data_IF_920740046886
#
_entry.id   IF_920740046886
#
_cell.length_a   1.000
_cell.length_b   1.000
_cell.length_c   1.000
_cell.angle_alpha   90.00
_cell.angle_beta   90.00
_cell.angle_gamma   90.00
#
_symmetry.space_group_name_H-M   'P 1'
#
loop_
_entity.id
_entity.type
_entity.pdbx_description
1 polymer ?
#
# COMPACT_ATOMS: atom_id res chain seq x y z
N UNK A 1 43.87 -26.37 -46.16
CA UNK A 1 43.20 -26.50 -45.14
C UNK A 1 42.06 -27.70 -45.30
N UNK A 2 42.18 -28.92 -44.60
CA UNK A 2 41.07 -29.48 -44.61
C UNK A 2 39.44 -29.40 -45.14
N UNK A 3 39.12 -29.86 -45.85
CA UNK A 3 37.31 -30.06 -45.74
C UNK A 3 36.84 -29.71 -44.14
N UNK A 4 37.02 -30.51 -43.69
CA UNK A 4 37.37 -30.94 -41.96
C UNK A 4 37.26 -29.65 -41.35
N UNK A 5 38.41 -29.04 -41.54
CA UNK A 5 38.72 -28.17 -40.39
C UNK A 5 37.76 -26.64 -40.62
N UNK A 6 37.43 -26.90 -42.17
CA UNK A 6 36.26 -25.63 -42.41
C UNK A 6 35.13 -25.50 -41.64
N UNK A 7 34.71 -26.84 -41.69
CA UNK A 7 33.16 -27.29 -40.84
C UNK A 7 33.76 -26.93 -39.86
N UNK A 8 34.55 -27.40 -38.89
CA UNK A 8 34.62 -27.34 -37.34
C UNK A 8 34.81 -25.95 -37.25
N UNK A 9 35.20 -25.30 -37.87
CA UNK A 9 35.37 -23.34 -37.57
C UNK A 9 33.78 -23.28 -37.57
N UNK A 10 33.73 -23.42 -38.96
CA UNK A 10 32.19 -23.21 -39.29
C UNK A 10 30.71 -23.24 -38.38
N UNK A 11 30.90 -24.57 -37.50
CA UNK A 11 30.04 -24.87 -36.30
C UNK A 11 30.64 -23.89 -34.90
N UNK A 12 31.79 -23.80 -34.61
CA UNK A 12 32.06 -23.27 -33.68
C UNK A 12 31.78 -21.35 -33.74
N UNK A 13 31.54 -21.07 -35.19
CA UNK A 13 30.77 -19.44 -35.01
C UNK A 13 29.67 -19.47 -34.85
N UNK A 14 29.11 -20.63 -35.51
CA UNK A 14 27.59 -20.46 -35.24
C UNK A 14 27.23 -20.71 -33.87
N UNK A 15 27.73 -21.78 -32.87
CA UNK A 15 27.51 -21.94 -31.85
C UNK A 15 28.03 -20.56 -30.91
N UNK A 16 29.15 -19.78 -31.27
CA UNK A 16 29.18 -18.74 -30.31
C UNK A 16 28.09 -17.63 -30.59
N UNK A 17 27.74 -17.82 -32.13
CA UNK A 17 26.38 -16.43 -32.32
C UNK A 17 25.16 -16.70 -31.23
N UNK A 18 24.85 -18.02 -31.38
CA UNK A 18 23.60 -18.24 -30.86
C UNK A 18 24.02 -18.65 -29.63
N UNK A 19 25.06 -18.76 -28.71
CA UNK A 19 25.57 -18.14 -26.80
C UNK A 19 25.70 -16.48 -27.00
N UNK A 20 25.30 -16.30 -28.04
CA UNK A 20 25.71 -14.64 -28.19
C UNK A 20 24.11 -13.87 -27.63
N UNK A 21 23.38 -14.33 -29.04
CA UNK A 21 22.65 -14.57 -29.28
C UNK A 21 20.87 -14.63 -28.26
N UNK A 22 21.38 -15.98 -27.44
CA UNK A 22 20.83 -16.45 -25.65
C UNK A 22 21.54 -15.80 -25.05
N UNK A 23 22.34 -15.05 -24.73
CA UNK A 23 22.99 -13.92 -23.53
C UNK A 23 22.16 -12.75 -23.73
N UNK A 24 22.06 -12.46 -24.83
CA UNK A 24 21.42 -11.16 -25.16
C UNK A 24 19.68 -11.14 -24.90
N UNK A 25 19.02 -12.55 -25.53
CA UNK A 25 17.85 -12.35 -25.04
C UNK A 25 17.66 -12.94 -23.79
N UNK A 26 18.37 -13.47 -22.63
CA UNK A 26 18.05 -13.35 -21.70
C UNK A 26 18.35 -12.14 -20.67
N UNK A 27 19.24 -11.43 -21.62
CA UNK A 27 19.58 -9.59 -20.95
C UNK A 27 18.32 -9.07 -21.49
N UNK A 28 17.25 -9.61 -22.41
CA UNK A 28 16.38 -8.92 -22.79
C UNK A 28 15.03 -9.27 -22.37
N UNK A 29 15.20 -10.40 -21.41
CA UNK A 29 13.88 -10.80 -20.38
C UNK A 29 13.73 -10.24 -19.00
N UNK A 30 14.70 -9.58 -18.82
CA UNK A 30 14.80 -8.90 -17.23
C UNK A 30 14.70 -7.23 -17.09
N UNK A 31 13.44 -7.30 -18.17
CA UNK A 31 13.15 -5.77 -17.42
C UNK A 31 11.39 -5.42 -17.05
N UNK A 32 10.51 -6.33 -17.40
CA UNK A 32 8.87 -5.92 -16.97
C UNK A 32 9.28 -6.36 -15.17
N UNK A 33 9.01 -5.89 -14.69
CA UNK A 33 8.28 -6.37 -13.31
C UNK A 33 6.49 -6.46 -13.35
N UNK A 34 6.15 -7.85 -12.92
CA UNK A 34 4.89 -8.02 -12.75
C UNK A 34 4.48 -7.22 -12.10
N UNK A 35 3.58 -6.47 -11.97
CA UNK A 35 2.71 -5.75 -10.49
C UNK A 35 2.94 -6.71 -9.51
N UNK A 36 2.22 -7.69 -9.61
CA UNK A 36 1.99 -9.13 -8.79
C UNK A 36 3.36 -9.12 -8.01
N UNK A 37 4.46 -9.06 -8.26
CA UNK A 37 5.98 -9.39 -8.04
C UNK A 37 5.97 -7.90 -7.02
N UNK A 38 5.52 -6.87 -7.37
CA UNK A 38 5.60 -5.64 -6.78
C UNK A 38 5.14 -5.18 -5.27
N UNK A 39 3.42 -5.80 -5.83
CA UNK A 39 2.88 -6.27 -4.45
C UNK A 39 3.29 -7.41 -3.68
N UNK A 40 4.17 -8.14 -4.03
CA UNK A 40 4.52 -9.70 -3.08
C UNK A 40 5.85 -8.49 -2.23
N UNK A 41 6.71 -7.71 -2.86
CA UNK A 41 7.73 -7.68 -2.61
C UNK A 41 7.51 -6.26 -1.41
N UNK A 42 6.14 -5.42 -1.20
CA UNK A 42 6.09 -4.67 -0.49
C UNK A 42 5.25 -5.17 0.66
N UNK A 43 4.94 -6.25 0.33
CA UNK A 43 4.26 -7.11 1.48
C UNK A 43 5.40 -8.00 2.36
N UNK A 44 6.47 -8.40 2.05
CA UNK A 44 7.70 -9.15 2.93
C UNK A 44 8.44 -8.58 4.13
N UNK A 45 8.22 -7.06 3.94
CA UNK A 45 9.01 -6.18 4.50
C UNK A 45 8.00 -5.50 5.62
N UNK A 46 7.32 -5.73 6.17
CA UNK A 46 6.04 -5.22 7.24
C UNK A 46 6.40 -6.49 8.88
N UNK A 47 7.27 -6.93 8.74
CA UNK A 47 8.27 -7.98 9.94
C UNK A 47 7.83 -6.77 11.34
N UNK A 48 7.32 -6.01 11.57
CA UNK A 48 6.99 -5.36 12.98
C UNK A 48 5.74 -5.18 14.09
N UNK A 49 5.69 -6.78 13.98
CA UNK A 49 4.44 -6.97 14.94
C UNK A 49 4.77 -5.61 16.26
N UNK A 50 3.81 -4.80 16.09
CA UNK A 50 3.78 -4.61 17.74
C UNK A 50 2.99 -5.15 18.79
N UNK A 51 4.29 -5.28 20.25
CA UNK A 51 3.11 -5.94 21.16
C UNK A 51 2.13 -5.46 21.43
N UNK A 52 0.95 -6.20 21.68
CA UNK A 52 -0.09 -5.28 22.76
C UNK A 52 0.71 -4.55 23.51
N UNK A 53 0.38 -3.04 24.00
CA UNK A 53 0.78 -2.59 24.84
C UNK A 53 -0.78 -2.03 25.87
N UNK A 54 -0.73 -1.31 27.04
CA UNK A 54 -1.71 -1.58 28.18
C UNK A 54 -1.38 0.27 27.32
N UNK A 55 -2.89 0.70 27.03
CA UNK A 55 -3.65 1.97 26.82
C UNK A 55 -2.80 3.34 27.72
N UNK A 56 -2.10 4.17 26.86
CA UNK A 56 -1.70 5.24 28.17
C UNK A 56 -2.45 5.45 29.61
N UNK A 57 -2.33 6.08 30.52
CA UNK A 57 -3.18 6.79 31.63
C UNK A 57 -4.17 7.68 30.77
N UNK A 58 -3.45 8.24 30.18
CA UNK A 58 -4.36 9.75 29.41
C UNK A 58 -5.28 9.16 28.15
N UNK A 59 -5.01 7.99 27.70
CA UNK A 59 -5.65 7.60 26.62
C UNK A 59 -7.28 7.76 26.34
N UNK A 60 -7.24 8.36 25.25
CA UNK A 60 -8.61 9.06 24.33
C UNK A 60 -9.32 8.15 23.55
N UNK A 61 -10.10 6.62 24.02
CA UNK A 61 -10.57 5.75 23.19
C UNK A 61 -11.98 5.60 23.11
N UNK A 62 -11.78 5.02 21.52
CA UNK A 62 -12.85 5.19 20.96
C UNK A 62 -13.29 3.67 20.42
N UNK A 63 -14.30 2.96 19.87
CA UNK A 63 -14.62 1.83 18.97
C UNK A 63 -15.23 1.72 17.69
N UNK A 64 -15.20 1.07 17.10
CA UNK A 64 -15.56 0.77 16.01
C UNK A 64 -16.00 -0.65 15.78
N UNK A 65 -17.11 -1.04 14.67
CA UNK A 65 -16.77 -2.58 14.46
C UNK A 65 -16.92 -2.50 13.12
N UNK A 66 -16.00 -3.61 12.68
CA UNK A 66 -15.40 -3.64 11.04
C UNK A 66 -16.08 -4.83 10.63
N UNK A 67 -16.80 -4.98 10.20
CA UNK A 67 -16.74 -6.60 9.04
C UNK A 67 -15.99 -6.26 7.91
N UNK A 68 -15.24 -7.60 7.72
CA UNK A 68 -14.55 -7.61 6.29
C UNK A 68 -14.32 -8.84 5.99
N UNK A 69 -15.14 -9.65 5.62
CA UNK A 69 -15.08 -11.02 5.55
C UNK A 69 -14.24 -12.20 6.45
N UNK A 70 -13.61 -13.00 6.58
CA UNK A 70 -12.67 -13.72 7.87
C UNK A 70 -12.47 -12.50 9.00
N UNK A 71 -12.94 -12.70 9.96
CA UNK A 71 -13.04 -11.64 11.03
C UNK A 71 -11.08 -12.24 11.72
N UNK A 72 -10.56 -13.25 11.72
CA UNK A 72 -8.90 -13.46 11.73
C UNK A 72 -8.42 -12.96 11.12
N UNK A 73 -8.26 -12.36 9.77
CA UNK A 73 -7.42 -11.11 8.58
C UNK A 73 -7.76 -9.97 9.83
N UNK A 74 -8.87 -9.68 9.58
CA UNK A 74 -8.91 -8.44 9.75
C UNK A 74 -8.65 -8.11 11.71
N UNK A 75 -8.94 -8.78 12.66
CA UNK A 75 -8.34 -8.87 13.96
C UNK A 75 -6.80 -8.96 13.91
N UNK A 76 -6.35 -9.81 13.05
CA UNK A 76 -4.62 -9.68 13.43
C UNK A 76 -4.38 -8.35 12.12
N UNK A 77 -4.78 -7.98 11.43
CA UNK A 77 -4.32 -6.90 10.78
C UNK A 77 -4.99 -5.81 11.79
N UNK A 78 -5.69 -5.33 12.16
CA UNK A 78 -6.35 -4.27 13.14
C UNK A 78 -5.27 -4.38 14.38
N UNK A 79 -4.81 -5.58 15.21
CA UNK A 79 -3.82 -5.51 16.18
C UNK A 79 -2.78 -4.91 15.83
N UNK A 80 -1.87 -4.81 14.93
CA UNK A 80 -0.63 -4.24 14.17
C UNK A 80 -0.86 -2.97 13.52
N UNK A 81 -2.01 -2.14 13.80
CA UNK A 81 -2.03 -0.69 13.42
C UNK A 81 -1.77 -0.35 14.71
N UNK A 82 -1.05 0.79 14.53
CA UNK A 82 -0.65 1.32 15.33
C UNK A 82 -1.51 2.70 16.04
N UNK A 83 -2.03 2.75 17.16
CA UNK A 83 -3.14 3.65 17.89
C UNK A 83 -3.56 2.73 18.07
N UNK A 84 -4.28 1.57 17.54
CA UNK A 84 -5.51 0.55 17.76
C UNK A 84 -4.80 -0.29 19.34
N UNK A 85 -5.54 -0.09 20.00
CA UNK A 85 -5.28 -0.54 21.62
C UNK A 85 -6.15 -2.26 21.53
N UNK A 86 -7.00 -2.73 21.40
CA UNK A 86 -7.41 -3.93 21.32
C UNK A 86 -8.43 -4.25 19.97
N UNK A 87 -8.32 -5.45 19.68
CA UNK A 87 -8.78 -5.75 18.33
C UNK A 87 -9.81 -7.14 18.92
N UNK A 88 -11.07 -7.87 18.30
CA UNK A 88 -11.78 -8.55 19.50
C UNK A 88 -12.85 -9.18 18.09
N UNK A 89 -12.38 -10.49 17.97
CA UNK A 89 -13.52 -11.01 16.73
C UNK A 89 -14.76 -11.33 17.97
N UNK A 90 -15.76 -11.34 16.66
CA UNK A 90 -17.18 -11.73 17.35
C UNK A 90 -18.02 -11.38 15.99
N UNK A 91 -19.73 -11.53 16.40
CA UNK A 91 -20.43 -11.95 15.33
C UNK A 91 -21.62 -10.52 15.84
N UNK A 92 -21.96 -9.31 14.84
CA UNK A 92 -23.01 -8.14 14.25
C UNK A 92 -24.12 -8.34 14.04
N UNK A 93 -24.78 -7.50 14.18
CA UNK A 93 -26.05 -7.25 13.25
C UNK A 93 -26.97 -8.18 12.85
N UNK A 94 -26.94 -9.61 13.71
CA UNK A 94 -27.80 -10.05 13.53
C UNK A 94 -28.93 -10.20 13.97
N UNK A 95 -29.57 -11.74 14.14
CA UNK A 95 -30.79 -11.46 14.95
C UNK A 95 -30.40 -12.47 16.29
N UNK A 96 -31.44 -12.08 17.76
CA UNK A 96 -30.86 -12.35 18.30
C UNK A 96 -30.00 -11.31 19.77
N UNK A 97 -29.73 -11.93 20.05
CA UNK A 97 -28.89 -11.14 21.48
C UNK A 97 -27.55 -12.70 21.87
N UNK A 98 -27.84 -13.79 21.16
CA UNK A 98 -26.93 -14.80 21.22
C UNK A 98 -26.85 -15.84 19.86
N UNK A 99 -25.22 -15.99 19.60
CA UNK A 99 -25.41 -16.82 18.41
C UNK A 99 -24.06 -17.59 19.05
N UNK A 100 -23.27 -18.76 17.96
CA UNK A 100 -21.96 -19.14 17.64
C UNK A 100 -21.98 -19.37 16.50
N UNK A 101 -20.91 -19.67 16.19
CA UNK A 101 -20.28 -19.96 14.70
C UNK A 101 -20.94 -21.15 13.41
N UNK A 102 -21.31 -22.38 13.96
CA UNK A 102 -22.37 -23.17 13.46
C UNK A 102 -23.86 -22.21 13.12
N UNK A 103 -23.99 -21.52 14.32
CA UNK A 103 -25.46 -20.74 13.98
C UNK A 103 -25.61 -19.15 13.21
N UNK A 104 -24.42 -18.51 12.61
CA UNK A 104 -24.12 -17.10 12.36
C UNK A 104 -24.38 -17.16 10.85
N UNK A 105 -25.14 -18.45 9.75
CA UNK A 105 -25.65 -18.37 8.88
C UNK A 105 -27.09 -18.55 8.97
N UNK A 106 -27.39 -18.52 9.64
CA UNK A 106 -28.80 -18.53 10.33
C UNK A 106 -29.56 -17.35 11.10
N UNK A 107 -28.96 -17.13 12.18
CA UNK A 107 -29.05 -15.66 12.56
C UNK A 107 -28.92 -14.59 11.99
N UNK A 108 -27.95 -14.51 10.73
CA UNK A 108 -27.44 -13.07 10.26
C UNK A 108 -26.72 -12.50 10.37
N UNK A 109 -26.04 -13.09 11.50
CA UNK A 109 -24.46 -12.41 12.27
C UNK A 109 -23.82 -12.01 11.02
N UNK A 110 -22.85 -11.13 10.86
CA UNK A 110 -21.57 -10.51 10.31
C UNK A 110 -20.28 -11.29 11.12
N UNK A 111 -19.44 -11.78 10.84
CA UNK A 111 -18.10 -12.07 10.90
C UNK A 111 -17.25 -10.15 11.53
N UNK A 112 -17.28 -10.44 12.36
CA UNK A 112 -16.81 -8.32 12.38
C UNK A 112 -15.65 -8.30 13.84
N UNK A 113 -15.18 -7.45 13.85
CA UNK A 113 -13.63 -7.13 14.75
C UNK A 113 -14.46 -5.70 15.38
N UNK A 114 -14.38 -6.10 16.47
CA UNK A 114 -14.43 -4.64 17.92
C UNK A 114 -12.95 -4.49 17.54
N UNK A 115 -13.32 -3.28 17.07
CA UNK A 115 -12.31 -2.30 17.50
C UNK A 115 -11.23 -1.15 18.46
N UNK A 116 -10.83 -1.08 19.34
CA UNK A 116 -10.73 0.04 19.91
C UNK A 116 -9.82 1.12 20.06
N UNK A 117 -9.46 1.69 19.64
CA UNK A 117 -8.27 2.39 19.41
C UNK A 117 -8.05 3.73 20.08
N UNK A 118 -7.11 4.61 20.40
CA UNK A 118 -6.60 5.98 21.00
C UNK A 118 -6.90 7.21 20.07
N UNK A 119 -7.83 7.69 20.18
CA UNK A 119 -7.95 8.95 19.05
C UNK A 119 -6.95 10.00 19.64
N UNK A 120 -5.92 9.61 20.68
CA UNK A 120 -4.96 10.69 20.59
C UNK A 120 -3.62 10.61 19.39
N UNK A 121 -4.12 9.10 19.11
CA UNK A 121 -2.53 8.47 17.80
C UNK A 121 -3.23 7.90 16.96
N UNK A 122 -4.64 7.56 16.77
CA UNK A 122 -4.80 7.53 15.77
C UNK A 122 -6.72 7.95 15.05
N UNK A 123 -6.76 8.65 14.43
CA UNK A 123 -8.64 9.05 13.84
C UNK A 123 -9.38 8.13 13.29
N UNK A 124 -10.12 8.07 13.87
CA UNK A 124 -11.81 7.16 12.96
C UNK A 124 -11.10 7.09 11.80
N UNK A 125 -11.11 8.41 11.31
CA UNK A 125 -10.74 8.35 9.42
C UNK A 125 -9.79 7.62 8.97
N UNK A 126 -8.73 7.58 10.12
CA UNK A 126 -7.41 6.61 9.63
C UNK A 126 -7.71 4.98 10.00
N UNK A 127 -8.62 4.64 10.88
CA UNK A 127 -9.09 3.52 10.87
C UNK A 127 -10.06 2.83 9.32
N UNK A 128 -10.70 3.77 9.26
CA UNK A 128 -11.71 3.39 8.33
C UNK A 128 -10.84 3.19 6.86
N UNK A 129 -9.76 4.19 6.69
CA UNK A 129 -9.10 3.96 5.38
C UNK A 129 -8.17 2.91 5.39
N UNK A 130 -7.72 2.15 6.13
CA UNK A 130 -6.91 0.63 6.68
C UNK A 130 -7.97 -0.08 6.37
N UNK A 131 -9.06 0.35 6.87
CA UNK A 131 -10.53 -0.98 6.66
C UNK A 131 -10.93 -1.04 4.70
N UNK A 132 -11.02 -0.17 4.74
CA UNK A 132 -10.58 0.16 3.10
C UNK A 132 -10.11 -0.22 1.96
N UNK A 133 -8.59 -0.57 3.01
CA UNK A 133 -7.00 -1.21 2.67
C UNK A 133 -7.56 -2.63 1.85
N UNK A 134 -8.15 -3.39 2.98
CA UNK A 134 -8.24 -4.60 3.16
C UNK A 134 -9.12 -5.09 2.53
N UNK A 135 -10.48 -4.51 2.33
CA UNK A 135 -11.46 -5.16 1.47
C UNK A 135 -11.84 -5.02 0.21
N UNK A 136 -12.62 -5.61 -0.39
CA UNK A 136 -13.02 -4.97 -1.88
C UNK A 136 -14.56 -4.97 -1.60
N UNK A 137 -14.48 -3.17 -1.57
CA UNK A 137 -16.00 -2.77 -1.33
C UNK A 137 -17.37 -2.95 -1.87
N UNK A 138 -16.81 -3.54 -3.16
CA UNK A 138 -17.99 -3.60 -4.16
C UNK A 138 -18.34 -5.14 -4.16
N UNK A 139 -17.94 -5.83 -3.56
CA UNK A 139 -17.74 -7.11 -3.84
C UNK A 139 -19.13 -7.51 -2.54
N UNK A 140 -20.17 -8.16 -2.69
CA UNK A 140 -21.81 -8.45 -2.25
C UNK A 140 -21.50 -9.88 -1.31
N UNK A 141 -21.34 -9.84 0.01
CA UNK A 141 -21.32 -11.22 0.56
C UNK A 141 -20.07 -12.40 0.40
N UNK A 142 -18.74 -11.58 0.18
CA UNK A 142 -17.71 -12.58 -0.82
C UNK A 142 -16.33 -11.39 -0.32
N UNK A 143 -15.64 -11.96 0.44
CA UNK A 143 -14.11 -11.83 0.61
C UNK A 143 -13.10 -12.30 0.50
N UNK A 144 -12.28 -12.41 -0.59
CA UNK A 144 -11.18 -13.17 -1.45
C UNK A 144 -11.84 -14.97 -1.67
N UNK A 145 -11.54 -15.58 -1.23
CA UNK A 145 -12.19 -17.08 -1.29
C UNK A 145 -13.73 -17.63 -0.24
N UNK A 146 -14.22 -16.55 0.53
CA UNK A 146 -14.82 -16.14 1.82
C UNK A 146 -16.29 -16.22 1.25
N UNK A 147 -17.28 -16.97 1.21
CA UNK A 147 -18.83 -16.30 0.47
C UNK A 147 -19.80 -16.96 1.30
N UNK A 148 -20.80 -15.81 1.31
CA UNK A 148 -21.57 -16.05 2.32
C UNK A 148 -22.19 -14.49 3.25
N UNK A 149 -23.35 -14.83 3.77
CA UNK A 149 -23.79 -13.41 4.54
C UNK A 149 -22.88 -12.83 5.38
N UNK A 150 -22.33 -14.10 6.17
CA UNK A 150 -21.50 -13.92 7.74
C UNK A 150 -20.28 -13.21 7.17
N UNK A 151 -19.79 -13.04 5.71
CA UNK A 151 -18.48 -12.66 5.10
C UNK A 151 -19.00 -11.63 4.23
N UNK A 152 -20.19 -10.27 4.56
CA UNK A 152 -20.78 -9.24 4.19
C UNK A 152 -19.02 -8.42 4.71
N UNK A 153 -19.04 -7.25 4.48
CA UNK A 153 -18.19 -6.13 4.64
C UNK A 153 -19.44 -4.45 5.34
N UNK A 154 -19.10 -4.20 6.56
CA UNK A 154 -20.07 -3.25 7.25
C UNK A 154 -19.03 -2.51 7.94
N UNK A 155 -19.54 -1.21 8.35
CA UNK A 155 -19.20 -0.89 9.44
C UNK A 155 -20.00 -0.34 10.04
N UNK A 156 -20.48 -0.45 11.83
CA UNK A 156 -21.13 -0.82 12.45
C UNK A 156 -20.84 0.32 13.62
N UNK A 157 -21.27 1.66 13.73
CA UNK A 157 -21.34 2.64 14.83
C UNK A 157 -21.97 2.62 16.02
N UNK A 158 -21.44 2.98 17.00
CA UNK A 158 -22.01 3.09 18.29
C UNK A 158 -22.30 4.68 18.65
N UNK A 159 -21.64 5.66 18.16
CA UNK A 159 -22.20 7.07 17.99
C UNK A 159 -22.42 7.78 17.25
N UNK A 160 -23.46 8.34 17.02
CA UNK A 160 -24.07 9.14 15.54
C UNK A 160 -23.10 10.31 14.83
N UNK A 161 -22.10 10.41 16.40
CA UNK A 161 -20.98 11.81 15.42
C UNK A 161 -20.23 10.96 14.87
N UNK A 162 -19.79 9.57 14.85
CA UNK A 162 -18.96 9.41 13.68
C UNK A 162 -19.29 8.92 12.42
N UNK A 163 -20.71 9.45 12.52
CA UNK A 163 -21.64 9.10 10.79
C UNK A 163 -20.57 10.22 9.75
N UNK A 164 -20.34 11.43 10.45
CA UNK A 164 -19.90 12.43 9.60
C UNK A 164 -18.60 12.03 9.18
N UNK A 165 -17.64 11.79 9.67
CA UNK A 165 -16.63 10.59 9.32
C UNK A 165 -16.15 9.81 8.31
N UNK A 166 -17.56 8.67 8.49
CA UNK A 166 -17.90 7.18 7.82
C UNK A 166 -18.44 8.18 6.73
N UNK A 167 -19.14 9.34 6.57
CA UNK A 167 -20.12 9.42 5.46
C UNK A 167 -18.90 10.19 4.26
N UNK A 168 -17.67 11.03 4.79
CA UNK A 168 -16.79 11.57 4.30
C UNK A 168 -16.05 10.44 3.77
N UNK A 169 -15.12 9.07 4.31
CA UNK A 169 -14.67 8.43 3.82
C UNK A 169 -15.51 7.10 2.60
N UNK A 170 -16.39 7.17 3.01
CA UNK A 170 -17.08 6.24 2.26
C UNK A 170 -17.43 7.23 0.61
N UNK A 171 -17.64 8.13 0.93
CA UNK A 171 -17.81 9.23 -0.46
C UNK A 171 -16.42 9.31 -1.24
N UNK A 172 -15.43 9.49 -0.50
CA UNK A 172 -14.27 9.43 -0.81
C UNK A 172 -13.87 8.31 -1.64
N UNK A 173 -13.96 6.95 -1.05
CA UNK A 173 -13.79 5.91 -1.38
C UNK A 173 -14.82 5.70 -2.58
N UNK A 174 -16.24 6.00 -3.30
CA UNK A 174 -17.47 5.57 -3.95
C UNK A 174 -16.50 5.82 -5.38
N UNK A 175 -16.08 7.14 -4.81
CA UNK A 175 -15.57 7.91 -6.09
C UNK A 175 -14.60 6.87 -7.14
N UNK A 176 -13.64 5.99 -6.43
CA UNK A 176 -12.44 5.22 -6.94
C UNK A 176 -13.32 4.01 -7.54
N UNK A 177 -14.58 3.95 -8.17
CA UNK A 177 -15.57 2.35 -8.39
C UNK A 177 -16.70 3.68 -9.45
N UNK A 178 -16.72 2.69 -10.57
CA UNK A 178 -17.98 2.45 -11.67
C UNK A 178 -19.42 2.15 -10.74
N UNK A 179 -18.91 1.39 -9.71
CA UNK A 179 -20.45 0.52 -9.25
C UNK A 179 -20.10 1.01 -7.63
N UNK A 180 -21.74 0.70 -7.19
CA UNK A 180 -21.71 1.44 -5.39
C UNK A 180 -21.42 0.14 -5.01
N UNK A 181 -21.00 1.14 -3.87
CA UNK A 181 -20.19 0.27 -2.74
C UNK A 181 -21.03 -0.82 -1.81
N UNK A 182 -20.60 -2.05 -1.74
CA UNK A 182 -21.62 -3.27 -1.33
C UNK A 182 -21.41 -3.23 0.34
N UNK A 183 -21.54 -2.41 0.72
CA UNK A 183 -20.54 -2.33 2.37
C UNK A 183 -21.61 -1.47 2.97
N UNK A 184 -21.99 -2.15 4.31
CA UNK A 184 -23.39 -1.77 5.12
C UNK A 184 -22.50 -0.87 6.33
N UNK A 185 -23.45 0.16 6.05
CA UNK A 185 -23.41 1.43 6.68
C UNK A 185 -24.62 1.70 7.74
N UNK A 186 -24.27 1.13 8.87
CA UNK A 186 -25.36 0.54 10.14
C UNK A 186 -25.01 1.04 11.56
N UNK A 187 -26.15 1.45 12.40
CA UNK A 187 -25.66 1.87 13.40
C UNK A 187 -25.25 -0.48 14.68
N UNK A 188 -24.94 -0.14 15.12
CA UNK A 188 -24.66 -1.66 15.87
C UNK A 188 -25.67 -1.61 16.70
N UNK A 189 -26.41 -2.76 16.48
CA UNK A 189 -27.80 -3.53 17.09
C UNK A 189 -27.23 -4.49 18.12
N UNK A 190 -26.30 -5.36 17.78
CA UNK A 190 -25.52 -6.58 19.43
C UNK A 190 -24.55 -6.82 18.55
N UNK A 191 -23.62 -7.33 19.23
CA UNK A 191 -22.51 -7.79 18.91
C UNK A 191 -22.14 -8.77 20.23
N UNK A 192 -21.99 -10.17 19.80
CA UNK A 192 -21.39 -11.30 20.59
C UNK A 192 -19.90 -11.61 19.94
N UNK A 193 -19.00 -11.66 21.17
CA UNK A 193 -18.04 -12.08 20.95
C UNK A 193 -18.00 -13.21 20.87
N UNK A 194 -16.89 -13.75 20.23
CA UNK A 194 -16.66 -15.18 19.27
C UNK A 194 -16.10 -16.14 20.66
N UNK A 195 -15.96 -17.35 20.35
CA UNK A 195 -14.81 -18.51 21.10
C UNK A 195 -13.52 -18.16 21.24
N UNK A 196 -13.20 -18.58 22.01
CA UNK A 196 -11.80 -18.62 22.72
C UNK A 196 -10.81 -18.83 21.35
N UNK A 197 -11.18 -20.17 20.61
CA UNK A 197 -10.41 -20.37 19.52
C UNK A 197 -10.30 -19.54 18.48
N UNK A 198 -11.18 -18.94 18.40
CA UNK A 198 -11.16 -17.67 16.56
C UNK A 198 -10.09 -16.37 17.49
N UNK A 199 -10.66 -16.06 18.98
CA UNK A 199 -9.52 -15.08 19.50
C UNK A 199 -8.04 -15.03 19.13
N UNK A 200 -6.86 -13.86 18.39
CA UNK A 200 -5.78 -14.32 18.04
C UNK A 200 -5.87 -15.64 17.17
N UNK A 201 -6.33 -15.90 16.65
CA UNK A 201 -6.23 -17.25 15.58
C UNK A 201 -4.79 -16.99 14.82
N UNK A 202 -4.59 -16.18 14.04
CA UNK A 202 -3.38 -15.87 13.02
C UNK A 202 -2.11 -15.73 13.74
N UNK A 203 -2.11 -14.95 15.15
CA UNK A 203 -0.77 -15.35 16.11
C UNK A 203 -0.90 -16.43 16.57
N UNK A 204 -1.94 -17.34 16.84
CA UNK A 204 -1.61 -18.84 17.45
C UNK A 204 -1.23 -19.41 16.35
N UNK A 205 -1.99 -19.34 15.07
CA UNK A 205 -1.71 -20.48 13.63
C UNK A 205 -0.85 -19.45 12.61
N UNK A 206 0.66 -19.07 12.92
CA UNK A 206 1.13 -18.29 11.88
C UNK A 206 0.70 -18.79 10.27
N UNK A 207 0.89 -20.00 10.04
CA UNK A 207 0.12 -20.40 8.61
C UNK A 207 -1.52 -20.81 8.15
N UNK A 208 -2.16 -20.20 9.16
CA UNK A 208 -3.55 -20.50 8.98
C UNK A 208 -3.96 -19.56 7.96
N UNK A 209 -5.03 -19.90 7.21
CA UNK A 209 -5.49 -19.46 6.12
C UNK A 209 -5.95 -17.79 6.50
N UNK A 210 -5.35 -16.85 5.44
CA UNK A 210 -5.65 -15.53 5.46
C UNK A 210 -6.20 -14.78 4.04
N UNK A 211 -6.66 -13.86 3.42
CA UNK A 211 -7.14 -13.57 2.37
C UNK A 211 -6.43 -11.90 2.22
N UNK A 212 -6.41 -11.33 3.95
CA UNK A 212 -5.63 -9.91 3.76
C UNK A 212 -4.28 -9.86 4.40
N UNK A 213 -3.74 -9.46 3.36
CA UNK A 213 -2.20 -9.18 3.85
C UNK A 213 -2.08 -8.36 5.09
N UNK A 214 -1.42 -9.05 6.35
CA UNK A 214 -1.84 -8.39 7.10
C UNK A 214 -0.55 -7.04 7.38
N UNK A 215 0.50 -7.68 7.20
CA UNK A 215 2.05 -7.39 6.99
C UNK A 215 1.51 -5.70 6.18
N UNK A 216 0.28 -5.06 5.46
CA UNK A 216 -0.28 -3.59 5.22
C UNK A 216 -0.29 -2.83 6.42
N UNK A 217 -0.60 -3.19 7.46
CA UNK A 217 -0.66 -2.36 8.87
C UNK A 217 0.16 -1.50 9.22
N UNK A 218 1.46 -2.16 8.75
CA UNK A 218 2.81 -1.43 9.27
C UNK A 218 2.80 -0.23 8.41
N UNK A 219 2.10 0.42 7.35
CA UNK A 219 2.50 1.68 6.48
C UNK A 219 1.17 2.27 6.75
N UNK A 220 1.60 3.93 6.98
CA UNK A 220 0.49 4.50 7.23
C UNK A 220 -0.12 4.96 6.02
N UNK A 221 -1.23 5.34 6.50
CA UNK A 221 -2.60 5.48 5.32
C UNK A 221 -2.32 6.83 4.96
N UNK A 222 -2.14 7.13 3.63
CA UNK A 222 -2.31 8.62 3.29
C UNK A 222 -3.43 8.87 2.71
N UNK A 223 -4.29 9.92 3.09
CA UNK A 223 -5.75 10.54 2.90
C UNK A 223 -5.13 11.57 1.07
N UNK A 224 -5.64 10.76 0.15
CA UNK A 224 -5.26 11.12 -0.78
C UNK A 224 -6.16 12.09 -1.12
N UNK A 225 -7.58 12.75 -0.38
CA UNK A 225 -8.02 13.97 -0.35
C UNK A 225 -7.80 15.66 0.24
N UNK A 226 -6.36 15.09 1.22
CA UNK A 226 -5.76 16.02 1.60
C UNK A 226 -5.04 16.90 0.21
N UNK A 227 -4.80 16.34 -1.14
CA UNK A 227 -3.20 15.95 -2.09
C UNK A 227 -3.99 16.19 -2.96
N UNK A 228 -5.68 17.15 -3.40
CA UNK A 228 -5.69 17.09 -4.94
C UNK A 228 -5.05 17.82 -6.14
N UNK A 229 -4.90 17.16 -7.25
CA UNK A 229 -4.22 17.40 -8.07
C UNK A 229 -4.59 18.62 -8.67
N UNK A 230 -3.85 19.80 -8.80
CA UNK A 230 -4.23 20.85 -9.63
C UNK A 230 -4.78 20.98 -11.05
N UNK A 231 -5.28 21.80 -11.49
CA UNK A 231 -5.44 21.96 -13.03
C UNK A 231 -3.99 22.03 -13.72
N UNK A 232 -4.68 21.57 -14.96
CA UNK A 232 -3.19 21.94 -15.55
C UNK A 232 -2.61 23.19 -16.05
N UNK A 233 -3.46 24.34 -16.03
CA UNK A 233 -3.31 25.84 -15.78
C UNK A 233 -2.41 25.91 -14.38
N UNK A 234 -2.99 25.29 -13.31
CA UNK A 234 -2.06 25.58 -12.28
C UNK A 234 -0.85 24.88 -12.51
N UNK A 235 -1.10 23.99 -12.73
CA UNK A 235 0.25 22.96 -12.47
C UNK A 235 1.16 23.95 -13.41
N UNK A 236 1.11 24.49 -14.77
CA UNK A 236 1.75 24.94 -15.23
C UNK A 236 2.49 26.30 -14.62
N UNK A 237 1.78 27.10 -13.66
CA UNK A 237 2.24 27.76 -12.83
C UNK A 237 3.11 27.68 -11.79
N UNK A 238 2.34 26.41 -10.73
CA UNK A 238 3.73 26.32 -10.32
C UNK A 238 4.91 25.14 -10.24
N UNK A 239 5.09 24.54 -11.41
CA UNK A 239 5.88 23.65 -11.40
C UNK A 239 7.11 24.69 -12.42
N UNK A 240 8.35 24.22 -12.40
CA UNK A 240 9.38 24.52 -13.51
C UNK A 240 8.71 24.20 -14.55
N UNK A 241 9.09 24.23 -15.97
CA UNK A 241 9.21 24.05 -17.63
C UNK A 241 9.58 22.25 -17.18
N UNK A 242 10.91 22.41 -16.53
CA UNK A 242 11.44 21.25 -16.90
C UNK A 242 11.09 19.79 -15.87
N UNK A 243 10.21 20.48 -14.12
CA UNK A 243 9.22 19.41 -13.64
C UNK A 243 8.10 19.71 -14.32
N UNK A 244 7.66 20.27 -14.67
CA UNK A 244 6.27 20.00 -15.72
C UNK A 244 6.76 19.12 -16.66
N UNK A 245 7.78 19.41 -17.47
CA UNK A 245 8.13 17.91 -18.75
C UNK A 245 8.49 16.88 -18.08
N UNK A 246 8.94 16.50 -16.93
CA UNK A 246 8.74 15.07 -16.23
C UNK A 246 8.16 14.74 -15.72
N UNK A 247 6.91 15.83 -14.87
CA UNK A 247 5.93 15.26 -14.44
C UNK A 247 4.59 15.07 -15.19
N UNK A 248 3.93 15.44 -16.12
CA UNK A 248 3.27 15.29 -17.14
C UNK A 248 3.57 15.00 -18.51
N UNK A 249 4.87 15.07 -18.51
CA UNK A 249 5.08 14.62 -20.17
C UNK A 249 6.07 13.42 -20.39
N UNK A 250 6.23 12.65 -19.22
CA UNK A 250 7.08 11.44 -18.87
C UNK A 250 8.60 11.55 -19.43
N UNK A 251 9.32 12.82 -19.51
CA UNK A 251 10.54 13.18 -19.75
C UNK A 251 11.06 12.41 -18.62
N UNK A 252 12.45 12.35 -18.96
CA UNK A 252 13.78 12.10 -17.58
C UNK A 252 14.71 13.02 -17.75
N UNK A 253 15.14 13.25 -16.49
CA UNK A 253 16.03 14.83 -15.74
C UNK A 253 17.52 13.52 -16.25
N UNK A 254 18.82 13.99 -16.32
CA UNK A 254 20.09 13.60 -16.50
C UNK A 254 20.47 13.36 -15.16
N UNK A 255 20.90 11.91 -15.13
CA UNK A 255 21.64 10.98 -14.26
C UNK A 255 23.08 12.18 -14.17
N UNK A 256 23.38 12.07 -12.40
CA UNK A 256 24.46 12.37 -11.88
C UNK A 256 24.50 13.49 -11.68
N UNK A 257 23.32 14.56 -12.28
CA UNK A 257 23.50 16.25 -12.36
C UNK A 257 22.17 16.32 -11.55
N UNK A 258 21.50 15.77 -11.13
CA UNK A 258 20.08 16.26 -10.51
C UNK A 258 20.17 16.31 -9.07
N UNK A 259 18.92 16.94 -8.15
CA UNK A 259 18.82 17.19 -6.53
C UNK A 259 19.52 16.45 -5.90
N UNK A 260 18.55 15.20 -6.26
CA UNK A 260 18.25 14.33 -4.66
C UNK A 260 19.20 12.75 -5.28
N UNK A 261 20.04 12.50 -5.98
CA UNK A 261 20.81 11.32 -6.23
C UNK A 261 21.95 11.15 -5.20
N UNK A 262 22.41 12.08 -5.05
CA UNK A 262 23.33 11.68 -3.46
C UNK A 262 23.12 12.44 -1.91
N UNK A 263 22.22 12.47 -2.22
CA UNK A 263 21.17 13.37 -0.65
C UNK A 263 20.64 12.06 0.07
N UNK A 264 21.06 11.85 1.52
CA UNK A 264 20.60 10.99 2.64
C UNK A 264 20.40 11.60 3.84
N UNK A 265 20.08 12.53 3.72
CA UNK A 265 19.34 13.36 4.56
C UNK A 265 18.21 13.12 5.14
N UNK A 266 17.83 12.52 6.97
CA UNK A 266 16.43 12.26 6.51
C UNK A 266 15.21 13.24 6.81
N UNK A 267 14.00 12.78 6.31
CA UNK A 267 13.26 13.30 6.06
C UNK A 267 12.02 12.42 4.89
N UNK A 268 11.26 13.40 4.35
CA UNK A 268 10.39 13.12 3.64
C UNK A 268 10.50 13.48 1.78
N UNK A 269 10.04 12.18 0.97
CA UNK A 269 9.78 13.27 -0.20
C UNK A 269 8.44 12.75 -1.09
N UNK A 270 8.00 13.93 -1.37
CA UNK A 270 6.65 14.67 -1.25
C UNK A 270 6.43 14.87 -2.98
N UNK A 271 5.05 14.36 -3.68
CA UNK A 271 5.00 14.87 -5.04
C UNK A 271 4.66 16.27 -5.31
N UNK A 272 5.73 16.44 -6.06
CA UNK A 272 6.24 18.12 -6.36
C UNK A 272 5.06 18.64 -6.79
N UNK A 273 4.15 17.98 -7.19
CA UNK A 273 2.66 18.71 -8.29
C UNK A 273 1.68 18.43 -7.11
N UNK A 274 1.44 18.12 -6.12
CA UNK A 274 0.49 17.69 -5.08
C UNK A 274 0.86 18.11 -3.68
N UNK A 275 2.19 17.41 -3.39
CA UNK A 275 2.52 17.73 -1.79
C UNK A 275 2.37 16.26 -1.42
N UNK A 276 1.75 15.22 -2.19
CA UNK A 276 1.43 13.78 -1.84
C UNK A 276 2.53 13.24 -1.15
N UNK A 277 2.79 12.57 0.15
CA UNK A 277 3.94 11.56 0.47
C UNK A 277 4.18 10.94 -0.26
N UNK A 278 5.16 10.08 -0.86
CA UNK A 278 5.49 9.50 -1.89
C UNK A 278 6.48 8.29 -1.15
N UNK A 279 7.76 8.41 -0.83
CA UNK A 279 8.73 7.92 -0.41
C UNK A 279 9.57 8.63 0.95
N UNK A 280 9.97 7.58 2.17
CA UNK A 280 11.28 7.76 2.84
C UNK A 280 12.41 7.77 3.31
N UNK A 281 13.13 8.77 3.82
CA UNK A 281 14.85 8.69 3.20
C UNK A 281 15.14 7.14 3.93
N UNK A 282 14.38 6.92 4.69
CA UNK A 282 14.86 5.20 5.35
C UNK A 282 14.95 4.39 4.21
N UNK A 283 14.22 4.45 3.93
CA UNK A 283 13.77 3.26 2.25
C UNK A 283 14.72 3.96 1.33
N UNK A 284 15.39 4.74 1.24
CA UNK A 284 16.38 5.39 0.13
C UNK A 284 17.81 4.70 0.20
N UNK A 285 18.42 4.45 -0.72
CA UNK A 285 19.43 3.76 -0.84
C UNK A 285 20.74 4.13 -1.93
N UNK A 286 21.79 3.66 -1.82
CA UNK A 286 22.91 4.41 -2.97
C UNK A 286 22.98 3.06 -4.28
N UNK A 287 22.09 3.11 -5.13
CA UNK A 287 22.25 2.21 -6.56
C UNK A 287 23.15 2.43 -7.61
N UNK A 288 24.03 3.73 -7.25
CA UNK A 288 24.86 3.74 -8.76
C UNK A 288 24.30 4.13 -10.18
N UNK A 289 23.44 4.25 -9.85
CA UNK A 289 22.12 4.79 -10.95
C UNK A 289 22.32 6.01 -11.88
N UNK A 290 22.59 7.17 -10.42
CA UNK A 290 22.56 8.47 -10.87
C UNK A 290 21.16 9.75 -10.49
N UNK A 291 20.44 8.75 -10.06
CA UNK A 291 18.96 8.72 -9.86
C UNK A 291 18.38 9.04 -7.96
N UNK A 292 17.89 9.18 -7.62
CA UNK A 292 17.20 9.15 -5.93
C UNK A 292 16.86 7.25 -6.39
N UNK A 293 17.12 6.61 -5.63
CA UNK A 293 16.63 4.82 -5.31
C UNK A 293 16.12 5.13 -4.14
N UNK A 294 14.64 4.14 -4.29
CA UNK A 294 14.23 4.05 -2.84
C UNK A 294 14.10 2.27 -3.64
N UNK A 295 13.95 1.86 -1.86
CA UNK A 295 13.27 0.17 -1.95
C UNK A 295 11.70 -0.06 -1.76
N UNK A 296 11.33 1.06 -1.75
CA UNK A 296 9.66 1.12 -1.38
C UNK A 296 8.97 2.81 -1.00
N UNK A 297 7.66 2.85 -1.64
CA UNK A 297 6.84 4.07 -1.73
C UNK A 297 6.70 4.09 -0.15
N UNK A 298 6.72 4.99 1.11
CA UNK A 298 5.80 4.96 2.28
C UNK A 298 4.65 4.57 2.62
N UNK A 299 4.09 4.18 1.62
CA UNK A 299 3.03 3.69 1.36
C UNK A 299 2.77 2.72 0.25
N UNK A 300 1.96 1.76 -0.25
CA UNK A 300 1.54 1.07 -1.13
C UNK A 300 0.69 1.28 -2.06
N UNK A 301 -0.06 2.59 -1.94
CA UNK A 301 -1.46 2.85 -1.64
C UNK A 301 -1.35 4.23 -2.72
N UNK A 302 0.25 4.90 -2.42
CA UNK A 302 0.76 6.02 -2.80
C UNK A 302 0.63 6.61 -4.51
N UNK A 303 1.66 4.78 -5.17
CA UNK A 303 2.08 4.61 -6.48
C UNK A 303 0.93 3.84 -6.88
N UNK A 304 1.10 4.02 -8.26
CA UNK A 304 0.23 3.46 -9.54
C UNK A 304 1.72 2.88 -10.67
N UNK A 305 1.34 1.79 -11.17
CA UNK A 305 2.24 1.61 -11.97
C UNK A 305 1.37 1.04 -13.19
N UNK A 306 2.06 1.16 -14.69
CA UNK A 306 2.13 1.01 -15.73
C UNK A 306 3.10 0.47 -16.70
N UNK A 307 2.84 -0.21 -17.86
CA UNK A 307 3.88 -0.94 -18.43
C UNK A 307 4.04 0.50 -19.78
N UNK A 308 5.61 0.37 -19.89
CA UNK A 308 5.88 1.38 -20.73
C UNK A 308 6.87 0.93 -21.68
N UNK A 309 6.26 0.76 -23.26
CA UNK A 309 7.64 -0.38 -23.88
C UNK A 309 8.17 1.04 -24.63
N UNK A 310 8.61 2.71 -24.54
CA UNK A 310 9.30 3.51 -24.97
C UNK A 310 10.54 3.14 -25.16
N UNK A 311 11.50 3.44 -26.20
CA UNK A 311 12.79 2.96 -26.19
C UNK A 311 13.12 1.48 -27.08
N UNK A 312 12.54 0.89 -27.02
CA UNK A 312 12.43 -0.63 -27.36
C UNK A 312 12.81 -1.43 -26.22
N UNK A 313 12.55 -0.52 -24.99
CA UNK A 313 12.48 -1.38 -23.73
C UNK A 313 10.96 -1.61 -22.79
N UNK A 314 10.92 -2.44 -22.25
CA UNK A 314 9.51 -3.36 -21.61
C UNK A 314 10.20 -2.94 -20.17
N UNK A 315 9.51 -1.64 -19.21
CA UNK A 315 9.80 -1.49 -18.08
C UNK A 315 8.39 -1.03 -16.97
N UNK A 316 8.42 -0.97 -15.85
CA UNK A 316 7.42 -0.72 -14.82
C UNK A 316 7.30 0.84 -14.84
N UNK A 317 6.65 2.08 -15.44
CA UNK A 317 6.43 3.53 -15.09
C UNK A 317 5.78 3.10 -13.48
N UNK A 318 6.32 4.24 -13.18
CA UNK A 318 5.74 4.70 -11.58
C UNK A 318 5.15 5.64 -11.52
N UNK A 319 4.13 5.87 -11.52
CA UNK A 319 3.83 7.35 -10.93
C UNK A 319 2.80 7.64 -10.06
N UNK A 320 2.60 8.75 -9.10
CA UNK A 320 2.16 9.31 -7.92
C UNK A 320 0.60 8.59 -8.21
N UNK A 321 -0.13 8.25 -6.98
CA UNK A 321 -1.70 8.63 -6.89
C UNK A 321 -2.59 9.64 -7.17
N UNK A 322 -2.12 10.68 -6.75
CA UNK A 322 -3.04 12.10 -7.20
C UNK A 322 -2.92 12.91 -7.49
N UNK A 323 -1.56 12.78 -7.67
CA UNK A 323 -0.80 13.95 -9.47
C UNK A 323 -0.83 13.43 -10.51
N UNK A 324 -0.52 12.17 -10.24
CA UNK A 324 -0.36 10.93 -12.14
C UNK A 324 0.70 11.62 -12.29
N UNK A 325 1.62 12.19 -11.51
CA UNK A 325 2.82 12.18 -12.03
C UNK A 325 3.99 11.47 -12.63
N UNK A 326 4.63 11.35 -13.61
CA UNK A 326 5.18 10.53 -13.81
C UNK A 326 6.53 10.42 -12.72
N UNK A 327 7.20 9.58 -11.96
CA UNK A 327 8.07 9.36 -10.86
C UNK A 327 9.33 8.93 -11.15
N UNK A 328 9.29 7.63 -12.23
CA UNK A 328 10.37 7.03 -12.94
C UNK A 328 9.75 5.46 -12.89
N UNK A 329 10.75 4.68 -13.05
CA UNK A 329 10.93 3.46 -12.75
C UNK A 329 10.96 2.21 -11.99
N UNK A 330 10.32 1.64 -11.77
CA UNK A 330 10.82 0.36 -10.52
C UNK A 330 11.47 -0.96 -10.96
N UNK A 331 12.10 -1.31 -10.82
CA UNK A 331 13.22 -2.77 -11.10
C UNK A 331 13.40 -3.63 -9.95
N UNK A 332 13.96 -5.01 -10.85
CA UNK A 332 13.78 -5.73 -9.56
C UNK A 332 15.47 -6.11 -9.67
N UNK A 333 16.33 -5.30 -9.49
CA UNK A 333 17.87 -5.48 -8.94
C UNK A 333 17.88 -4.38 -7.53
N UNK A 334 17.21 -4.17 -6.79
CA UNK A 334 17.41 -3.47 -5.61
C UNK A 334 17.69 -4.28 -4.90
N UNK A 335 18.20 -4.47 -3.65
CA UNK A 335 18.70 -4.56 -2.03
C UNK A 335 17.86 -6.08 -2.12
N UNK A 336 18.15 -7.08 -1.83
CA UNK A 336 17.35 -8.75 -1.95
C UNK A 336 16.78 -8.94 -0.47
N UNK A 337 18.30 -8.22 0.58
CA UNK A 337 17.64 -8.64 2.02
C UNK A 337 16.18 -7.72 2.40
N UNK A 338 15.69 -6.45 1.09
CA UNK A 338 14.95 -5.33 1.37
C UNK A 338 13.83 -5.23 0.33
N UNK A 339 14.01 -6.81 -0.05
CA UNK A 339 12.47 -7.30 -1.14
C UNK A 339 12.85 -6.90 -2.44
N UNK A 340 14.18 -6.86 -2.90
CA UNK A 340 14.75 -6.88 -4.54
C UNK A 340 14.23 -5.66 -5.04
N UNK A 341 13.29 -5.02 -4.59
CA UNK A 341 13.19 -3.47 -5.45
C UNK A 341 14.09 -2.51 -5.76
N UNK A 342 14.04 -1.70 -6.81
CA UNK A 342 14.65 -0.20 -6.92
C UNK A 342 13.60 0.80 -7.71
N UNK A 343 13.09 1.70 -6.97
CA UNK A 343 12.27 2.83 -7.74
C UNK A 343 13.43 3.39 -7.74
N UNK A 344 14.12 4.19 -8.99
CA UNK A 344 14.74 4.58 -9.82
C UNK A 344 13.96 5.86 -10.52
N UNK A 345 13.71 7.42 -9.04
CA UNK A 345 12.76 8.65 -9.33
C UNK A 345 13.27 9.53 -9.90
N UNK A 346 12.78 10.36 -10.80
CA UNK A 346 13.38 11.79 -10.45
C UNK A 346 13.31 12.52 -10.00
N UNK A 347 14.64 13.42 -9.46
CA UNK A 347 14.06 14.22 -8.62
C UNK A 347 13.59 15.54 -8.71
N UNK A 348 13.25 15.71 -10.03
CA UNK A 348 12.41 16.85 -10.36
C UNK A 348 10.61 16.22 -10.33
N UNK A 349 10.96 15.13 -9.41
CA UNK A 349 9.47 14.67 -9.68
C UNK A 349 8.54 14.74 -8.42
N UNK A 350 9.96 15.27 -7.69
CA UNK A 350 9.55 14.84 -5.98
C UNK A 350 10.31 16.00 -5.84
N UNK A 351 9.45 16.28 -4.20
CA UNK A 351 10.10 17.50 -3.25
C UNK A 351 10.67 17.32 -1.79
N UNK A 352 11.60 17.09 -1.62
CA UNK A 352 12.31 16.61 0.21
C UNK A 352 12.03 17.79 0.97
N UNK A 353 11.14 17.08 2.10
CA UNK A 353 11.21 18.04 3.24
C UNK A 353 11.70 16.97 4.70
N UNK A 354 12.82 18.09 4.99
CA UNK A 354 14.07 18.02 6.02
C UNK A 354 12.90 17.53 7.44
N UNK A 355 13.09 16.42 8.10
CA UNK A 355 12.26 16.04 9.39
C UNK A 355 12.11 17.02 10.27
N UNK A 356 12.83 17.59 11.18
CA UNK A 356 12.56 18.47 11.17
C UNK A 356 11.01 19.91 11.01
N UNK A 357 11.23 19.86 9.96
CA UNK A 357 10.86 20.68 8.83
C UNK A 357 9.41 19.80 8.94
N UNK A 358 9.10 18.79 9.05
CA UNK A 358 7.61 18.01 8.77
C UNK A 358 6.40 18.19 9.41
N UNK A 359 6.77 18.86 10.93
CA UNK A 359 5.70 19.03 11.82
C UNK A 359 4.98 20.17 11.16
N UNK A 360 5.88 21.42 11.26
CA UNK A 360 4.92 22.77 10.40
C UNK A 360 4.88 22.57 9.27
N UNK A 361 5.08 22.21 8.02
CA UNK A 361 4.72 21.32 6.98
C UNK A 361 3.58 20.73 7.08
N UNK A 362 2.98 20.14 7.94
CA UNK A 362 2.06 19.20 8.33
C UNK A 362 2.18 18.02 7.88
N UNK A 363 3.27 17.21 8.02
CA UNK A 363 3.64 15.59 7.86
C UNK A 363 4.12 15.27 9.08
N UNK A 364 3.37 15.82 9.99
CA UNK A 364 3.92 15.41 11.37
C UNK A 364 3.79 14.09 11.97
N UNK A 365 2.58 13.34 11.30
CA UNK A 365 1.77 12.18 11.97
C UNK A 365 2.99 11.18 10.50
N UNK A 366 3.76 11.48 9.42
CA UNK A 366 4.65 10.47 9.43
C UNK A 366 6.39 10.89 10.13
N UNK A 367 6.51 11.68 11.01
CA UNK A 367 7.47 11.28 12.04
C UNK A 367 8.43 9.77 12.25
N UNK A 368 7.64 8.93 12.63
CA UNK A 368 8.08 7.51 12.58
C UNK A 368 8.43 6.38 11.91
N UNK A 369 7.90 6.99 10.64
CA UNK A 369 8.41 6.97 9.01
C UNK A 369 9.58 7.04 8.46
N UNK A 370 10.04 8.19 8.99
CA UNK A 370 11.34 8.58 8.36
C UNK A 370 12.89 8.66 9.44
N UNK A 371 13.38 8.61 8.78
CA UNK A 371 14.93 8.36 9.69
C UNK A 371 15.81 9.99 9.44
#
# INVERSE_FOLDING_TARGET
>A
MNDKLKIIVFIGIIICIIIGILFLLEKRSASYTDTSQIERAAVSQGQHAKKKTEPAKDADLHDIYLAGGCFWGVEEYFSRVAGVTDAVSGYANGRGETTQYELIGQTGHAETVHVTYDANQISLKEILLHYFRIINPISKNKQGNDVGTQYRTGVYYTDEKDLEVINQVFDQVAKKYDQPLEVEKEALRNFIVAEDYHQDYLQKNPNGYCHINVNQAAYPVIDASKYPKPSDDELKKLLSPEEYAVTQNGQTERAFSNRYWDQFEAGLYVDVATGEPLFSSKDKFESGCGWPSFTQPISPDVATYKEDKSYNMVRTEVRSRTGNSHLGHVFTDGPQDKGGLRYCINSLSIHFIPKDQMEEKGYGYLLDYVE
#
